data_IF_299972447417
#
_entry.id   IF_299972447417
#
_cell.length_a   1.000
_cell.length_b   1.000
_cell.length_c   1.000
_cell.angle_alpha   90.00
_cell.angle_beta   90.00
_cell.angle_gamma   90.00
#
_symmetry.space_group_name_H-M   'P 1'
#
loop_
_entity.id
_entity.type
_entity.pdbx_description
1 polymer ?
#
# COMPACT_ATOMS: atom_id res chain seq x y z
N UNK A 1 -26.67 1.68 -12.85
CA UNK A 1 -25.54 2.04 -11.89
C UNK A 1 -24.50 3.15 -12.82
N UNK A 2 -24.39 4.54 -12.42
CA UNK A 2 -24.01 5.32 -13.69
C UNK A 2 -22.03 4.95 -13.50
N UNK A 3 -21.38 4.83 -14.54
CA UNK A 3 -19.91 4.97 -14.42
C UNK A 3 -19.54 5.97 -13.93
N UNK A 4 -20.02 7.05 -13.81
CA UNK A 4 -19.24 7.98 -12.88
C UNK A 4 -19.02 7.69 -10.95
N UNK A 5 -20.37 6.64 -10.49
CA UNK A 5 -20.20 6.47 -9.63
C UNK A 5 -18.80 5.53 -8.95
N UNK A 6 -19.13 4.42 -10.49
CA UNK A 6 -17.63 3.77 -10.15
C UNK A 6 -16.71 3.98 -10.50
N UNK A 7 -16.27 4.96 -11.19
CA UNK A 7 -15.08 5.72 -11.40
C UNK A 7 -14.69 6.48 -10.00
N UNK A 8 -15.80 7.45 -9.41
CA UNK A 8 -15.61 7.71 -8.13
C UNK A 8 -15.03 6.87 -6.76
N UNK A 9 -15.54 5.70 -6.96
CA UNK A 9 -15.56 4.40 -5.97
C UNK A 9 -13.94 4.45 -6.62
N UNK A 10 -13.51 4.12 -7.10
CA UNK A 10 -12.24 3.79 -7.48
C UNK A 10 -10.91 4.62 -7.09
N UNK A 11 -11.52 5.90 -7.28
CA UNK A 11 -10.63 7.39 -7.04
C UNK A 11 -10.37 6.87 -5.46
N UNK A 12 -11.30 6.84 -4.76
CA UNK A 12 -11.15 6.36 -3.26
C UNK A 12 -10.38 5.61 -3.17
N UNK A 13 -10.36 4.44 -4.07
CA UNK A 13 -9.77 3.32 -3.90
C UNK A 13 -7.76 3.71 -3.70
N UNK A 14 -7.56 3.69 -4.93
CA UNK A 14 -6.17 4.38 -5.42
C UNK A 14 -5.94 5.73 -4.42
N UNK A 15 -6.94 6.33 -3.91
CA UNK A 15 -6.55 8.08 -2.95
C UNK A 15 -6.00 7.02 -1.85
N UNK A 16 -6.99 6.29 -1.54
CA UNK A 16 -6.21 5.65 0.28
C UNK A 16 -5.30 4.81 0.20
N UNK A 17 -5.50 4.04 -1.09
CA UNK A 17 -3.84 3.03 -1.47
C UNK A 17 -2.91 4.17 -0.99
N UNK A 18 -2.53 5.52 -1.82
CA UNK A 18 -1.68 6.39 -2.15
C UNK A 18 -1.09 6.98 -0.42
N UNK A 19 -1.90 6.94 0.39
CA UNK A 19 -2.08 7.29 1.39
C UNK A 19 -1.27 6.58 2.39
N UNK A 20 -1.67 5.17 1.66
CA UNK A 20 -0.89 4.35 2.85
C UNK A 20 0.56 3.77 1.73
N UNK A 21 0.67 3.88 0.91
CA UNK A 21 2.05 4.06 0.37
C UNK A 21 3.01 5.32 0.84
N UNK A 22 2.42 6.69 0.64
CA UNK A 22 2.94 7.54 1.50
C UNK A 22 3.37 7.19 2.98
N UNK A 23 2.83 6.43 3.89
CA UNK A 23 3.01 6.30 5.31
C UNK A 23 4.22 5.86 5.67
N UNK A 24 4.32 4.77 4.58
CA UNK A 24 5.51 3.91 5.03
C UNK A 24 6.56 3.50 3.87
N UNK A 25 6.41 4.75 2.98
CA UNK A 25 7.73 5.03 2.25
C UNK A 25 8.97 5.50 2.78
N UNK A 26 10.04 4.31 2.34
CA UNK A 26 11.08 5.10 2.99
C UNK A 26 11.27 4.09 4.10
N UNK A 27 9.99 2.71 4.49
CA UNK A 27 10.60 1.95 5.51
C UNK A 27 12.01 1.08 5.66
N UNK A 28 12.66 1.25 6.32
CA UNK A 28 14.00 0.26 6.11
C UNK A 28 13.85 -1.43 6.91
N UNK A 29 14.34 -2.63 6.43
CA UNK A 29 14.62 -3.84 6.43
C UNK A 29 14.19 -3.91 8.14
N UNK A 30 14.82 -3.14 8.97
CA UNK A 30 15.37 -3.94 10.09
C UNK A 30 13.55 -2.81 11.25
N UNK A 31 12.68 -2.14 10.36
CA UNK A 31 12.06 -1.20 11.26
C UNK A 31 11.11 -2.61 11.06
N UNK A 32 10.97 -2.94 11.74
CA UNK A 32 9.96 -4.38 12.27
C UNK A 32 8.40 -3.75 12.29
N UNK A 33 8.19 -2.91 13.28
CA UNK A 33 7.53 -2.45 14.20
C UNK A 33 6.61 -1.32 12.82
N UNK A 34 7.38 -1.39 11.71
CA UNK A 34 6.83 -0.68 10.61
C UNK A 34 6.05 -1.43 9.37
N UNK A 35 6.85 -2.79 9.37
CA UNK A 35 6.36 -3.82 8.61
C UNK A 35 4.96 -4.03 9.45
N UNK A 36 4.80 -4.46 10.66
CA UNK A 36 4.03 -5.07 11.25
C UNK A 36 2.31 -4.10 11.10
N UNK A 37 2.61 -2.43 11.09
CA UNK A 37 1.84 -1.85 11.11
C UNK A 37 1.24 -1.64 9.70
N UNK A 38 2.46 -1.63 8.54
CA UNK A 38 1.85 -1.81 7.07
C UNK A 38 0.68 -2.44 7.26
N UNK A 39 1.10 -3.99 7.37
CA UNK A 39 0.31 -5.29 7.06
C UNK A 39 -0.83 -4.86 8.06
N UNK A 40 -1.09 -4.39 8.97
CA UNK A 40 -2.76 -4.08 10.00
C UNK A 40 -3.37 -3.29 8.89
N UNK A 41 -2.24 -2.03 8.40
CA UNK A 41 -3.19 -0.95 7.48
C UNK A 41 -3.68 -1.38 6.43
N UNK A 42 -3.39 -2.67 5.73
CA UNK A 42 -2.95 -3.15 4.40
C UNK A 42 -4.19 -3.77 4.94
N UNK A 43 -4.15 -4.39 5.67
CA UNK A 43 -5.36 -5.19 5.51
C UNK A 43 -7.09 -4.92 6.30
N UNK A 44 -6.81 -3.43 6.91
CA UNK A 44 -8.14 -2.56 7.40
C UNK A 44 -8.44 -1.85 5.89
N UNK A 45 -7.29 -1.34 5.00
CA UNK A 45 -7.46 -0.72 3.86
C UNK A 45 -8.33 -1.87 2.67
N UNK A 46 -7.65 -2.97 2.62
CA UNK A 46 -8.70 -3.90 2.03
C UNK A 46 -10.32 -4.33 2.75
N UNK A 47 -10.28 -4.15 3.76
CA UNK A 47 -11.64 -4.52 4.38
C UNK A 47 -12.37 -3.52 4.01
N UNK A 48 -12.06 -1.98 4.35
CA UNK A 48 -12.69 -1.19 3.96
C UNK A 48 -13.13 -0.35 2.50
N UNK A 49 -12.17 -1.32 1.02
CA UNK A 49 -12.57 -1.21 -0.05
C UNK A 49 -12.04 -2.80 -0.58
N UNK A 50 -13.36 -3.54 -0.48
CA UNK A 50 -13.28 -4.35 -1.03
C UNK A 50 -13.74 -5.06 -2.18
N UNK A 51 -12.92 -4.71 -3.12
CA UNK A 51 -12.54 -4.78 -4.81
C UNK A 51 -11.17 -5.51 -5.09
N UNK A 52 -10.62 -5.95 -6.20
CA UNK A 52 -9.64 -6.39 -6.53
C UNK A 52 -8.82 -5.47 -6.87
N UNK A 53 -9.12 -4.43 -6.61
CA UNK A 53 -8.41 -3.24 -7.14
C UNK A 53 -7.59 -2.73 -6.06
N UNK A 54 -8.39 -3.00 -4.80
CA UNK A 54 -7.85 -2.36 -3.56
C UNK A 54 -6.84 -3.44 -3.28
N UNK A 55 -6.91 -4.92 -3.38
CA UNK A 55 -6.29 -6.12 -2.31
C UNK A 55 -4.86 -6.44 -3.81
N UNK A 56 -5.60 -5.90 -5.03
CA UNK A 56 -3.91 -5.76 -5.66
C UNK A 56 -2.70 -4.09 -5.36
N UNK A 57 -3.31 -3.28 -5.49
CA UNK A 57 -2.78 -2.18 -4.82
C UNK A 57 -2.05 -2.75 -3.45
N UNK A 58 -2.83 -2.74 -2.65
CA UNK A 58 -1.88 -3.29 -1.34
C UNK A 58 -0.98 -4.01 -1.22
N UNK A 59 -0.93 -4.93 -2.11
CA UNK A 59 -0.03 -6.15 -2.48
C UNK A 59 1.32 -5.28 -3.43
N UNK A 60 0.88 -4.90 -3.70
CA UNK A 60 1.65 -4.06 -4.75
C UNK A 60 2.17 -3.23 -3.83
N UNK A 61 1.92 -2.15 -3.14
CA UNK A 61 2.59 -0.99 -2.26
C UNK A 61 3.94 -2.40 -1.11
N UNK A 62 3.02 -3.17 -0.75
CA UNK A 62 3.88 -4.13 0.29
C UNK A 62 5.18 -4.51 -0.65
N UNK A 63 5.00 -5.02 -1.55
CA UNK A 63 6.11 -5.77 -2.46
C UNK A 63 6.91 -4.61 -2.94
N UNK A 64 6.54 -3.28 -3.05
CA UNK A 64 7.39 -2.15 -4.00
C UNK A 64 7.80 -1.48 -2.81
N UNK A 65 7.22 -1.63 -1.85
CA UNK A 65 8.49 -1.56 -0.20
C UNK A 65 9.30 -2.30 0.00
N UNK A 66 8.65 -3.37 0.20
CA UNK A 66 10.36 -4.55 0.70
C UNK A 66 11.15 -4.72 -0.57
N UNK A 67 10.66 -4.35 -1.53
CA UNK A 67 12.05 -4.31 -2.67
C UNK A 67 13.02 -3.18 -2.60
N UNK A 68 12.01 -1.71 -2.06
CA UNK A 68 13.16 -0.52 -2.24
C UNK A 68 13.89 -0.71 -0.73
N UNK A 69 13.01 -1.62 0.26
CA UNK A 69 14.66 -1.79 1.89
C UNK A 69 15.53 -2.53 1.28
N UNK A 70 15.35 -3.71 0.51
CA UNK A 70 16.32 -4.45 0.01
C UNK A 70 16.94 -3.36 -0.56
N UNK A 71 16.72 -2.46 -1.62
CA UNK A 71 17.59 -1.83 -2.73
C UNK A 71 18.60 -0.93 -1.66
N UNK A 72 18.08 -0.51 -0.66
CA UNK A 72 18.63 0.77 0.08
C UNK A 72 19.76 0.12 1.18
N UNK A 73 19.60 -1.45 1.58
CA UNK A 73 20.77 -2.16 1.66
C UNK A 73 21.63 -2.58 1.05
N UNK A 74 21.29 -2.85 -0.33
CA UNK A 74 22.33 -2.82 -1.48
C UNK A 74 23.07 -1.19 -1.53
N UNK A 75 22.06 -0.29 -1.72
CA UNK A 75 22.51 0.75 -2.61
C UNK A 75 23.51 1.71 -1.74
N UNK A 76 23.80 1.08 -0.40
CA UNK A 76 24.38 1.84 0.66
C UNK A 76 25.72 1.26 0.47
N UNK A 77 26.10 0.42 0.08
CA UNK A 77 27.59 -0.07 -0.05
C UNK A 77 28.21 0.83 -0.77
#
# INVERSE_FOLDING_TARGET
MSAVRTLMFYYGVVSDGWKLLKKYFGTRKHEQDKWDALVADAVEYQNKHDCLLARTFAMGVMEQLETDAKEYEHGAG
#
